data_IF_970565967381
#
_entry.id   IF_970565967381
#
_cell.length_a   1.000
_cell.length_b   1.000
_cell.length_c   1.000
_cell.angle_alpha   90.00
_cell.angle_beta   90.00
_cell.angle_gamma   90.00
#
_symmetry.space_group_name_H-M   'P 1'
#
loop_
_entity.id
_entity.type
_entity.pdbx_description
1 polymer ?
#
# COMPACT_ATOMS: atom_id res chain seq x y z
N UNK A 1 -1.34 -45.07 -55.57
CA UNK A 1 -0.96 -45.86 -54.00
C UNK A 1 -0.04 -45.34 -53.42
N UNK A 2 -0.20 -44.32 -51.83
CA UNK A 2 0.95 -43.87 -50.91
C UNK A 2 1.02 -44.30 -49.58
N UNK A 3 1.85 -44.99 -49.07
CA UNK A 3 2.25 -45.61 -47.91
C UNK A 3 2.60 -44.15 -47.14
N UNK A 4 1.63 -43.67 -46.10
CA UNK A 4 2.12 -43.21 -45.11
C UNK A 4 2.28 -43.77 -43.81
N UNK A 5 3.82 -44.38 -44.02
CA UNK A 5 4.67 -44.59 -42.92
C UNK A 5 4.32 -43.12 -41.70
N UNK A 6 3.42 -43.36 -40.95
CA UNK A 6 3.88 -42.75 -39.19
C UNK A 6 5.07 -43.46 -39.04
N UNK A 7 5.88 -42.03 -39.06
CA UNK A 7 7.25 -41.78 -38.31
C UNK A 7 6.71 -41.51 -36.59
N UNK A 8 6.76 -42.61 -35.74
CA UNK A 8 6.65 -42.26 -34.42
C UNK A 8 7.97 -41.96 -34.01
N UNK A 9 7.54 -40.34 -33.43
CA UNK A 9 8.24 -39.52 -32.79
C UNK A 9 8.93 -40.07 -31.54
N UNK A 10 10.49 -40.42 -31.59
CA UNK A 10 10.98 -40.57 -30.37
C UNK A 10 10.93 -39.89 -29.51
N UNK A 11 10.41 -38.32 -29.29
CA UNK A 11 10.60 -37.39 -28.24
C UNK A 11 10.02 -37.32 -27.24
N UNK A 12 8.94 -38.55 -26.79
CA UNK A 12 8.12 -37.92 -25.59
C UNK A 12 9.04 -39.28 -24.91
N UNK A 13 9.51 -38.42 -23.51
CA UNK A 13 9.57 -39.58 -22.53
C UNK A 13 8.77 -40.25 -21.91
N UNK A 14 9.34 -41.84 -22.06
CA UNK A 14 8.30 -42.90 -21.65
C UNK A 14 7.90 -42.12 -20.34
N UNK A 15 6.76 -42.63 -19.97
CA UNK A 15 6.32 -42.28 -18.66
C UNK A 15 6.45 -43.52 -17.71
N UNK A 16 7.00 -43.24 -16.91
CA UNK A 16 7.64 -44.56 -16.15
C UNK A 16 6.25 -45.11 -15.18
N UNK A 17 6.14 -46.31 -15.84
CA UNK A 17 4.73 -47.37 -15.83
C UNK A 17 4.78 -47.31 -13.54
N UNK A 18 4.16 -46.49 -13.23
CA UNK A 18 4.15 -45.99 -11.66
C UNK A 18 3.48 -47.14 -11.46
N UNK A 19 3.91 -47.84 -10.07
CA UNK A 19 2.76 -48.81 -9.49
C UNK A 19 1.76 -47.98 -8.70
N UNK A 20 1.26 -48.13 -8.31
CA UNK A 20 -0.29 -47.58 -8.19
C UNK A 20 -0.13 -48.03 -6.78
N UNK A 21 0.62 -47.17 -5.50
CA UNK A 21 0.73 -47.97 -4.36
C UNK A 21 -0.86 -47.21 -3.74
N UNK A 22 -1.45 -47.45 -2.81
CA UNK A 22 -2.63 -46.99 -2.43
C UNK A 22 -2.20 -45.47 -2.00
N UNK A 23 -3.04 -44.90 -2.11
CA UNK A 23 -2.69 -42.80 -1.96
C UNK A 23 -3.48 -43.35 -0.70
N UNK A 24 -2.53 -43.14 0.38
CA UNK A 24 -2.94 -42.65 1.57
C UNK A 24 -3.56 -41.34 1.48
N UNK A 25 -4.80 -41.25 2.15
CA UNK A 25 -5.31 -40.17 1.33
C UNK A 25 -4.65 -38.75 3.03
N UNK A 26 -4.08 -37.94 2.32
CA UNK A 26 -3.36 -36.97 2.95
C UNK A 26 -4.22 -36.31 3.52
N UNK A 27 -4.93 -36.04 2.92
CA UNK A 27 -6.32 -34.92 3.62
C UNK A 27 -6.95 -35.82 5.16
N UNK A 28 -7.20 -36.45 5.28
CA UNK A 28 -7.32 -37.58 6.67
C UNK A 28 -6.12 -37.70 6.91
N UNK A 29 -5.09 -37.93 7.11
CA UNK A 29 -3.83 -38.09 7.65
C UNK A 29 -3.43 -36.63 8.24
N UNK A 30 -3.79 -35.69 7.82
CA UNK A 30 -3.84 -34.17 7.56
C UNK A 30 -4.23 -33.47 9.10
N UNK A 31 -5.63 -33.99 8.81
CA UNK A 31 -6.32 -33.81 10.36
C UNK A 31 -6.50 -34.51 11.12
N UNK A 32 -5.95 -35.90 11.66
CA UNK A 32 -5.52 -36.25 12.40
C UNK A 32 -3.92 -36.20 13.41
N UNK A 33 -3.26 -35.90 12.24
CA UNK A 33 -2.23 -34.78 12.54
C UNK A 33 -2.16 -33.61 13.16
N UNK A 34 -2.87 -32.90 12.72
CA UNK A 34 -3.17 -31.18 13.34
C UNK A 34 -3.61 -31.82 14.80
N UNK A 35 -3.97 -32.54 15.04
CA UNK A 35 -4.97 -32.86 16.77
C UNK A 35 -3.88 -33.26 17.10
N UNK A 36 -2.51 -34.28 16.81
CA UNK A 36 -1.98 -34.96 17.66
C UNK A 36 -0.44 -33.97 17.54
N UNK A 37 -0.12 -32.71 16.90
CA UNK A 37 0.38 -32.08 16.77
C UNK A 37 0.30 -30.58 17.82
N UNK A 38 -1.09 -30.69 17.83
CA UNK A 38 -1.61 -29.73 19.16
C UNK A 38 -1.44 -30.33 20.57
N UNK A 39 -1.11 -32.01 20.37
CA UNK A 39 -1.78 -32.64 21.49
C UNK A 39 0.50 -32.57 21.94
N UNK A 40 0.89 -32.98 21.08
CA UNK A 40 2.22 -33.03 21.53
C UNK A 40 3.21 -31.64 21.50
N UNK A 41 3.11 -30.75 21.18
CA UNK A 41 3.50 -29.56 21.59
C UNK A 41 3.18 -28.94 22.95
N UNK A 42 2.11 -29.69 24.18
CA UNK A 42 1.97 -28.59 25.28
C UNK A 42 2.18 -30.12 25.94
N UNK A 43 2.51 -29.49 27.21
CA UNK A 43 3.20 -29.84 28.65
C UNK A 43 2.26 -30.87 29.13
N UNK A 44 1.43 -30.71 28.61
CA UNK A 44 0.02 -31.99 29.16
C UNK A 44 0.49 -33.36 28.47
N UNK A 45 0.76 -33.61 27.21
CA UNK A 45 1.51 -34.26 26.87
C UNK A 45 2.18 -35.47 28.09
N UNK A 46 2.99 -34.78 28.81
CA UNK A 46 4.26 -34.85 29.27
C UNK A 46 3.52 -35.73 31.05
N UNK A 47 3.02 -34.84 31.58
CA UNK A 47 1.91 -35.26 32.36
C UNK A 47 1.18 -36.27 32.31
N UNK A 48 0.40 -36.53 31.16
CA UNK A 48 -0.27 -37.35 31.30
C UNK A 48 0.47 -38.86 30.83
N UNK A 49 1.31 -38.57 30.33
CA UNK A 49 3.00 -40.06 30.28
C UNK A 49 3.13 -40.54 31.56
N UNK A 50 3.86 -39.31 32.29
CA UNK A 50 3.96 -39.43 33.37
C UNK A 50 2.72 -40.17 34.62
N UNK A 51 1.97 -39.56 34.63
CA UNK A 51 0.41 -40.52 35.28
C UNK A 51 0.43 -41.95 34.67
N UNK A 52 0.97 -42.13 34.06
CA UNK A 52 0.45 -43.21 32.83
C UNK A 52 1.33 -44.51 33.29
N UNK A 53 2.53 -43.82 33.34
CA UNK A 53 3.78 -44.60 33.76
C UNK A 53 3.76 -45.05 35.64
N UNK A 54 3.56 -43.98 36.27
CA UNK A 54 3.07 -44.09 38.01
C UNK A 54 1.70 -44.77 38.33
N UNK A 55 0.80 -45.00 37.46
CA UNK A 55 -0.03 -45.20 37.52
C UNK A 55 0.09 -46.94 37.61
N UNK A 56 0.61 -47.39 36.60
CA UNK A 56 1.10 -48.67 36.37
C UNK A 56 2.13 -48.98 37.23
N UNK A 57 2.95 -48.35 37.50
CA UNK A 57 4.13 -48.83 38.79
C UNK A 57 3.26 -49.06 40.17
N UNK A 58 2.59 -48.52 40.45
CA UNK A 58 1.07 -48.15 41.88
C UNK A 58 0.70 -49.00 42.20
N UNK A 59 -0.05 -49.62 40.24
CA UNK A 59 -0.51 -50.92 40.38
C UNK A 59 -0.25 -51.93 40.73
N UNK A 60 1.26 -52.22 40.45
CA UNK A 60 2.34 -53.67 40.17
C UNK A 60 2.86 -53.52 41.79
N UNK A 61 3.10 -52.43 42.29
CA UNK A 61 3.34 -52.48 43.52
C UNK A 61 2.74 -52.47 44.34
N UNK A 62 1.30 -51.95 44.48
CA UNK A 62 0.24 -51.83 45.79
C UNK A 62 -0.31 -53.29 45.69
N UNK A 63 -0.61 -53.87 44.01
CA UNK A 63 -1.43 -55.10 43.92
C UNK A 63 -0.77 -56.38 44.13
N UNK A 64 -1.52 -57.03 45.25
CA UNK A 64 -1.70 -58.47 45.83
C UNK A 64 -0.33 -59.25 44.93
N UNK A 65 -0.16 -60.41 45.46
CA UNK A 65 0.64 -61.46 44.39
C UNK A 65 0.37 -61.99 43.04
N UNK A 66 -0.78 -62.41 43.36
CA UNK A 66 -1.98 -63.00 42.72
C UNK A 66 -2.51 -62.39 41.72
N UNK A 67 -2.41 -60.46 41.66
CA UNK A 67 -2.88 -60.01 40.53
C UNK A 67 -1.84 -58.90 40.03
N UNK A 68 -0.46 -59.24 40.28
CA UNK A 68 0.89 -57.93 39.85
C UNK A 68 1.05 -58.95 38.69
N UNK A 69 0.53 -58.05 37.39
CA UNK A 69 0.68 -58.53 36.01
C UNK A 69 1.94 -58.25 35.97
N UNK A 70 2.68 -57.36 36.44
CA UNK A 70 4.20 -57.06 35.74
C UNK A 70 5.10 -57.11 37.04
N UNK A 71 6.17 -58.53 37.55
CA UNK A 71 6.68 -58.28 38.45
C UNK A 71 7.46 -57.28 38.31
N UNK A 72 8.58 -56.95 39.65
CA UNK A 72 9.53 -56.64 40.16
C UNK A 72 10.74 -56.13 38.90
N UNK A 73 10.93 -56.61 38.04
CA UNK A 73 11.84 -56.00 36.51
C UNK A 73 10.61 -55.54 35.63
N UNK A 74 9.72 -55.05 35.99
CA UNK A 74 8.55 -54.47 34.76
C UNK A 74 8.93 -54.70 33.57
N UNK A 75 8.85 -55.82 33.30
CA UNK A 75 9.37 -56.39 31.54
C UNK A 75 8.20 -55.87 30.88
N UNK A 76 7.54 -56.28 31.09
CA UNK A 76 6.09 -55.79 30.05
C UNK A 76 6.51 -53.96 29.76
N UNK A 77 6.24 -53.53 30.67
CA UNK A 77 5.94 -51.98 30.63
C UNK A 77 7.63 -51.51 29.79
N UNK A 78 8.57 -52.17 29.92
CA UNK A 78 10.18 -52.26 29.25
C UNK A 78 10.09 -52.26 27.93
N UNK A 79 9.26 -53.54 27.79
CA UNK A 79 8.87 -54.31 26.15
C UNK A 79 8.13 -53.24 25.69
N UNK A 80 7.01 -52.55 26.03
CA UNK A 80 6.08 -51.44 25.66
C UNK A 80 7.03 -49.91 25.43
N UNK A 81 7.64 -49.80 25.86
CA UNK A 81 8.48 -48.49 25.94
C UNK A 81 9.29 -48.49 24.89
N UNK A 82 10.07 -49.61 24.71
CA UNK A 82 11.01 -49.90 23.74
C UNK A 82 10.21 -49.79 22.29
N UNK A 83 9.43 -50.78 22.12
CA UNK A 83 8.63 -50.65 21.28
C UNK A 83 8.47 -48.96 21.06
N UNK A 84 8.01 -48.57 21.77
CA UNK A 84 7.27 -46.85 21.55
C UNK A 84 8.28 -46.12 21.13
N UNK A 85 9.12 -45.97 21.33
CA UNK A 85 10.53 -45.89 20.76
C UNK A 85 10.47 -45.88 19.61
N UNK A 86 10.72 -47.31 18.93
CA UNK A 86 11.15 -47.47 17.83
C UNK A 86 9.97 -47.30 16.92
N UNK A 87 8.92 -47.62 16.84
CA UNK A 87 7.23 -46.61 15.86
C UNK A 87 7.32 -44.97 15.91
N UNK A 88 8.13 -44.79 17.44
CA UNK A 88 8.28 -43.21 16.90
C UNK A 88 8.99 -42.31 16.00
N UNK A 89 9.93 -43.07 15.72
CA UNK A 89 10.73 -42.47 14.93
C UNK A 89 10.60 -42.29 13.40
N UNK A 90 10.23 -43.57 12.68
CA UNK A 90 9.53 -43.13 11.23
C UNK A 90 8.29 -42.61 11.31
N UNK A 91 7.27 -42.47 12.22
CA UNK A 91 6.10 -41.25 12.50
C UNK A 91 6.52 -39.81 12.51
N UNK A 92 7.88 -39.67 13.04
CA UNK A 92 8.59 -38.25 13.23
C UNK A 92 8.94 -38.06 11.97
N UNK A 93 9.35 -39.04 11.27
CA UNK A 93 10.15 -38.47 9.75
C UNK A 93 9.03 -38.42 9.04
N UNK A 94 7.98 -38.83 8.99
CA UNK A 94 6.84 -38.69 8.13
C UNK A 94 6.33 -36.72 8.24
N UNK A 95 5.81 -37.25 10.27
CA UNK A 95 5.72 -35.63 10.40
C UNK A 95 6.65 -34.18 9.74
N UNK A 96 7.24 -34.79 9.91
CA UNK A 96 8.86 -33.71 9.81
C UNK A 96 8.90 -33.48 7.92
N UNK A 97 8.81 -34.37 7.29
CA UNK A 97 8.37 -34.48 5.60
C UNK A 97 7.12 -33.89 5.43
N UNK A 98 6.18 -33.89 6.04
CA UNK A 98 5.30 -32.67 6.34
C UNK A 98 5.17 -31.19 6.05
N UNK A 99 6.31 -31.29 7.36
CA UNK A 99 6.64 -30.07 7.61
C UNK A 99 7.65 -28.85 7.15
N UNK A 100 8.68 -29.79 6.24
CA UNK A 100 9.33 -29.49 4.99
C UNK A 100 8.58 -28.90 4.11
N UNK A 101 7.56 -30.15 3.61
CA UNK A 101 7.17 -29.56 2.34
C UNK A 101 6.19 -27.92 2.57
N UNK A 102 5.69 -28.06 4.02
CA UNK A 102 5.09 -26.99 3.92
C UNK A 102 5.81 -25.44 3.74
N UNK A 103 6.77 -25.97 4.79
CA UNK A 103 7.94 -24.91 4.87
C UNK A 103 8.11 -24.18 3.35
N UNK A 104 8.52 -25.54 2.37
CA UNK A 104 9.19 -25.13 1.25
C UNK A 104 8.59 -24.49 0.41
N UNK A 105 6.79 -24.62 0.49
CA UNK A 105 6.26 -23.70 -0.35
C UNK A 105 5.71 -22.70 0.74
N UNK A 106 5.54 -22.29 1.79
CA UNK A 106 5.28 -21.24 2.26
C UNK A 106 6.75 -19.84 2.09
N UNK A 107 7.90 -20.82 1.85
CA UNK A 107 9.21 -19.94 1.73
C UNK A 107 8.99 -19.56 -0.01
N UNK A 108 8.84 -20.24 -0.77
CA UNK A 108 8.38 -19.98 -2.41
C UNK A 108 7.61 -18.79 -2.89
N UNK A 109 6.04 -18.71 -1.46
CA UNK A 109 5.05 -17.85 -1.56
C UNK A 109 5.88 -16.81 -0.89
N UNK A 110 6.67 -16.62 -0.20
CA UNK A 110 7.12 -15.39 0.13
C UNK A 110 8.00 -14.46 -0.40
N UNK A 111 9.27 -15.94 -1.30
CA UNK A 111 9.97 -15.37 -2.50
C UNK A 111 9.46 -15.04 -3.69
N UNK A 112 8.25 -14.95 -4.15
CA UNK A 112 7.42 -14.51 -4.98
C UNK A 112 7.21 -13.19 -4.41
N UNK A 113 6.39 -13.05 -3.47
CA UNK A 113 5.61 -11.64 -2.66
C UNK A 113 7.20 -10.84 -2.71
N UNK A 114 8.73 -11.40 -2.11
CA UNK A 114 9.83 -10.18 -2.40
C UNK A 114 10.17 -9.90 -3.51
N UNK A 115 9.74 -10.70 -4.58
CA UNK A 115 10.10 -10.39 -6.06
C UNK A 115 9.06 -9.19 -6.63
N UNK A 116 7.55 -9.55 -6.31
CA UNK A 116 6.52 -8.69 -6.24
C UNK A 116 6.83 -6.63 -6.09
N UNK A 117 6.94 -7.22 -4.37
CA UNK A 117 7.49 -5.93 -3.41
C UNK A 117 8.80 -5.29 -4.35
N UNK A 118 9.76 -5.89 -4.74
CA UNK A 118 10.72 -5.22 -5.81
C UNK A 118 10.39 -4.68 -6.85
N UNK A 119 9.37 -5.17 -7.40
CA UNK A 119 9.19 -4.59 -8.77
C UNK A 119 8.42 -3.63 -8.37
N UNK A 120 7.02 -3.38 -7.65
CA UNK A 120 6.35 -2.69 -7.26
C UNK A 120 7.03 -1.15 -6.84
N UNK A 121 8.43 -1.57 -6.06
CA UNK A 121 8.95 -0.33 -5.45
C UNK A 121 10.26 0.39 -6.71
N UNK A 122 10.50 -0.37 -7.56
CA UNK A 122 11.32 0.19 -8.58
C UNK A 122 10.28 1.03 -9.53
N UNK A 123 9.03 0.42 -9.64
CA UNK A 123 8.07 1.19 -10.66
C UNK A 123 7.82 2.50 -9.84
N UNK A 124 7.30 2.23 -8.74
CA UNK A 124 7.25 3.85 -7.73
C UNK A 124 8.46 5.00 -7.44
N UNK A 125 9.56 3.85 -7.82
CA UNK A 125 10.97 4.95 -7.95
C UNK A 125 11.12 5.79 -9.10
N UNK A 126 10.82 5.10 -10.24
CA UNK A 126 10.59 5.66 -11.42
C UNK A 126 9.98 7.06 -11.51
N UNK A 127 8.33 6.45 -11.29
CA UNK A 127 7.18 7.23 -11.21
C UNK A 127 7.54 8.36 -10.53
N UNK A 128 8.29 8.39 -8.68
CA UNK A 128 8.50 9.45 -8.37
C UNK A 128 9.57 10.20 -9.49
N UNK A 129 10.46 9.62 -9.67
CA UNK A 129 11.54 10.11 -10.61
C UNK A 129 11.22 11.02 -11.89
N UNK A 130 9.93 10.29 -12.72
CA UNK A 130 9.50 10.80 -13.37
C UNK A 130 8.41 12.05 -13.23
N UNK A 131 7.97 12.46 -11.98
CA UNK A 131 6.91 13.11 -11.13
C UNK A 131 7.86 14.28 -11.03
N UNK A 132 8.90 13.55 -10.08
CA UNK A 132 9.82 14.57 -9.69
C UNK A 132 10.86 15.61 -10.89
N UNK A 133 10.56 15.03 -12.51
CA UNK A 133 11.09 15.75 -13.37
C UNK A 133 9.97 16.93 -13.93
N UNK A 134 9.41 16.16 -13.95
CA UNK A 134 8.21 17.02 -14.39
C UNK A 134 7.52 18.38 -13.48
N UNK A 135 7.65 17.79 -12.22
CA UNK A 135 7.83 19.11 -11.15
C UNK A 135 8.70 20.02 -11.15
N UNK A 136 9.77 19.49 -11.91
CA UNK A 136 11.08 20.58 -11.57
C UNK A 136 10.83 21.64 -13.05
N UNK A 137 10.42 21.11 -13.89
CA UNK A 137 10.36 21.41 -15.13
C UNK A 137 8.98 22.49 -15.50
N UNK A 138 7.95 22.46 -14.08
CA UNK A 138 6.63 23.46 -14.27
C UNK A 138 7.01 24.21 -13.10
N UNK A 139 8.21 23.80 -12.11
CA UNK A 139 8.14 24.68 -10.73
C UNK A 139 9.72 25.56 -11.18
N UNK A 140 10.31 25.87 -11.89
CA UNK A 140 11.54 26.44 -11.81
C UNK A 140 10.98 28.09 -10.86
N UNK A 141 11.80 27.78 -9.85
CA UNK A 141 11.69 29.39 -8.85
C UNK A 141 11.55 30.59 -9.52
N UNK A 142 12.00 30.74 -11.08
CA UNK A 142 11.95 31.82 -11.29
C UNK A 142 10.82 32.07 -12.41
N UNK A 143 10.20 30.97 -13.07
CA UNK A 143 8.80 30.80 -13.53
C UNK A 143 7.50 31.10 -12.66
N UNK A 144 7.88 30.61 -11.21
CA UNK A 144 6.58 30.73 -10.27
C UNK A 144 6.65 32.43 -9.88
N UNK A 145 8.56 32.67 -9.98
CA UNK A 145 8.51 34.54 -9.36
C UNK A 145 7.80 35.06 -10.36
N UNK A 146 8.35 34.92 -11.90
CA UNK A 146 7.74 35.74 -12.80
C UNK A 146 6.28 36.10 -13.03
N UNK A 147 5.94 34.67 -12.80
CA UNK A 147 4.42 34.63 -12.57
C UNK A 147 3.78 35.11 -11.13
N UNK A 148 4.35 34.88 -10.47
CA UNK A 148 3.79 35.65 -8.63
C UNK A 148 3.72 37.19 -9.20
N UNK A 149 5.08 37.29 -10.17
CA UNK A 149 5.33 39.54 -10.57
C UNK A 149 4.42 39.80 -11.13
N UNK A 150 4.36 39.16 -12.08
CA UNK A 150 2.99 39.26 -13.42
C UNK A 150 1.68 39.92 -12.95
N UNK A 151 1.14 38.72 -12.02
CA UNK A 151 0.22 38.06 -11.41
C UNK A 151 -0.07 40.19 -9.94
N UNK A 152 1.00 39.95 -9.50
CA UNK A 152 1.57 41.16 -8.62
C UNK A 152 1.05 42.58 -9.57
N UNK A 153 1.49 42.53 -10.55
CA UNK A 153 1.54 44.03 -11.45
C UNK A 153 0.16 43.98 -12.27
N UNK A 154 -0.01 43.00 -12.69
CA UNK A 154 -1.84 43.31 -13.03
C UNK A 154 -2.66 43.82 -11.78
N UNK A 155 -2.59 43.32 -10.84
CA UNK A 155 -3.41 43.85 -9.57
C UNK A 155 -3.23 45.62 -9.33
N UNK A 156 -1.64 45.71 -9.01
CA UNK A 156 -1.50 47.32 -8.95
C UNK A 156 -1.90 47.83 -10.22
N UNK A 157 -1.59 47.69 -11.24
CA UNK A 157 -2.22 48.16 -12.47
C UNK A 157 -3.69 48.50 -12.42
N UNK A 158 -4.35 47.63 -12.08
CA UNK A 158 -6.00 46.82 -11.70
C UNK A 158 -6.51 48.23 -10.79
N UNK A 159 -5.92 48.37 -9.67
CA UNK A 159 -5.91 49.66 -8.52
C UNK A 159 -5.45 50.89 -9.20
N UNK A 160 -4.73 50.98 -9.51
CA UNK A 160 -4.20 52.65 -10.26
C UNK A 160 -5.36 52.89 -11.10
N UNK A 161 -5.74 52.06 -12.03
CA UNK A 161 -7.09 52.21 -13.03
C UNK A 161 -8.18 52.53 -12.05
N UNK A 162 -8.41 51.88 -10.98
CA UNK A 162 -9.23 52.45 -10.06
C UNK A 162 -9.51 53.74 -9.82
N UNK A 163 -8.07 53.85 -8.63
CA UNK A 163 -8.11 55.42 -8.54
C UNK A 163 -7.78 56.64 -9.31
N UNK A 164 -6.93 56.27 -10.73
CA UNK A 164 -7.66 57.34 -11.53
C UNK A 164 -9.06 57.57 -12.43
N UNK A 165 -9.84 56.93 -11.93
CA UNK A 165 -11.28 56.79 -12.54
C UNK A 165 -11.69 57.59 -11.35
N UNK A 166 -11.54 57.08 -9.92
CA UNK A 166 -12.07 58.15 -9.04
C UNK A 166 -11.54 59.34 -8.89
N UNK A 167 -10.33 59.67 -8.76
CA UNK A 167 -9.61 61.35 -9.25
C UNK A 167 -10.49 61.93 -10.53
N UNK A 168 -10.82 61.57 -11.42
CA UNK A 168 -11.42 61.91 -12.70
C UNK A 168 -12.91 62.06 -12.44
N UNK A 169 -13.88 61.33 -11.62
CA UNK A 169 -14.87 61.78 -11.14
C UNK A 169 -14.97 62.74 -10.24
N UNK A 170 -14.10 62.77 -9.22
CA UNK A 170 -14.20 63.58 -8.14
C UNK A 170 -13.50 65.55 -8.90
N UNK A 171 -12.77 65.47 -9.67
CA UNK A 171 -12.57 66.58 -10.73
C UNK A 171 -13.52 66.70 -11.59
N UNK A 172 -14.53 66.51 -12.15
CA UNK A 172 -15.40 66.14 -12.68
C UNK A 172 -16.50 66.75 -12.07
N UNK A 173 -16.93 66.13 -10.39
CA UNK A 173 -17.53 66.67 -9.57
C UNK A 173 -17.50 68.15 -8.97
N UNK A 174 -16.30 68.29 -9.08
CA UNK A 174 -15.57 69.48 -8.33
C UNK A 174 -15.60 70.78 -9.43
N UNK A 175 -15.56 70.62 -10.74
CA UNK A 175 -15.67 71.43 -11.95
C UNK A 175 -17.12 71.58 -11.72
N UNK A 176 -18.23 70.72 -11.65
CA UNK A 176 -19.64 70.91 -11.60
C UNK A 176 -19.53 71.99 -10.53
N UNK A 177 -19.37 71.69 -9.68
CA UNK A 177 -19.56 72.58 -8.12
C UNK A 177 -19.14 74.12 -8.63
N UNK A 178 -17.76 73.97 -8.90
CA UNK A 178 -17.20 75.63 -9.32
C UNK A 178 -17.73 76.17 -10.61
N UNK A 179 -18.76 75.62 -11.18
CA UNK A 179 -19.18 76.39 -12.57
C UNK A 179 -20.46 76.82 -11.95
N UNK A 180 -20.81 76.87 -10.88
CA UNK A 180 -22.20 77.73 -10.07
C UNK A 180 -21.83 78.74 -9.66
N UNK A 181 -21.13 79.68 -10.23
CA UNK A 181 -21.41 81.20 -9.35
C UNK A 181 -21.64 81.86 -10.45
N UNK A 182 -22.34 83.02 -10.40
CA UNK A 182 -23.00 83.63 -11.31
C UNK A 182 -22.61 84.93 -11.28
N UNK A 183 -21.44 85.59 -11.87
CA UNK A 183 -20.47 86.76 -12.22
C UNK A 183 -21.66 87.94 -12.86
N UNK A 184 -22.16 88.66 -12.06
CA UNK A 184 -23.11 90.06 -12.62
C UNK A 184 -22.13 90.48 -13.77
N UNK A 185 -23.39 90.88 -15.18
CA UNK A 185 -22.89 91.80 -15.95
C UNK A 185 -23.00 92.74 -15.69
N UNK A 186 -22.49 94.44 -16.04
CA UNK A 186 -22.82 95.32 -15.89
C UNK A 186 -23.50 95.70 -17.48
N UNK A 187 -24.94 96.64 -17.24
CA UNK A 187 -25.49 97.05 -18.76
C UNK A 187 -25.19 98.13 -19.25
N UNK A 188 -24.56 98.31 -20.52
CA UNK A 188 -24.67 99.42 -21.47
C UNK A 188 -26.00 99.99 -21.77
N UNK A 189 -26.84 101.11 -21.40
CA UNK A 189 -27.21 101.55 -21.83
C UNK A 189 -27.09 102.66 -23.01
N UNK A 190 -27.87 102.46 -24.47
CA UNK A 190 -27.71 103.44 -25.56
C UNK A 190 -28.58 103.99 -25.28
N UNK A 191 -28.01 105.35 -25.69
CA UNK A 191 -29.13 106.54 -26.41
C UNK A 191 -27.96 107.84 -26.59
N UNK A 192 -27.48 107.95 -28.25
CA UNK A 192 -28.27 108.37 -29.17
C UNK A 192 -27.59 109.96 -29.18
N UNK A 193 -27.69 110.07 -30.56
CA UNK A 193 -27.54 111.41 -31.46
C UNK A 193 -26.46 112.42 -31.66
N UNK A 194 -26.65 112.69 -32.87
CA UNK A 194 -26.22 113.60 -33.63
C UNK A 194 -24.48 114.49 -33.59
N UNK A 195 -24.25 115.06 -34.14
CA UNK A 195 -23.45 116.37 -34.85
C UNK A 195 -22.29 116.22 -34.41
N UNK A 196 -21.36 117.32 -35.05
CA UNK A 196 -21.06 117.73 -36.33
C UNK A 196 -19.54 117.91 -35.92
N UNK A 197 -19.05 118.19 -37.34
CA UNK A 197 -17.88 119.41 -37.72
C UNK A 197 -16.30 118.62 -36.88
N UNK A 198 -15.40 119.45 -38.01
CA UNK A 198 -14.60 120.26 -37.71
C UNK A 198 -12.91 119.75 -37.67
N UNK A 199 -12.38 119.48 -38.43
CA UNK A 199 -11.45 120.18 -39.20
C UNK A 199 -10.41 120.12 -38.54
N UNK A 200 -9.05 119.76 -39.42
CA UNK A 200 -7.53 120.39 -39.43
C UNK A 200 -6.98 120.23 -38.39
N UNK A 201 -5.30 120.50 -38.32
CA UNK A 201 -4.57 119.98 -39.59
C UNK A 201 -3.13 119.94 -38.37
N UNK A 202 -2.41 119.30 -38.68
CA UNK A 202 -0.96 119.76 -37.92
C UNK A 202 0.03 118.72 -37.65
#
# INVERSE_FOLDING_TARGET
MADQRRTERLDQPRAPRGLRLPRIDAETFGRWSEGIARGMGTANFIVYMTLVIAAWFAWNTLAPENLRFDPYTFTFLTLVLSLQASYAAPLILLAQNRQADRDRIALEEDRRRATMQKADTEYLAREIAALRIALGEVATRDFLRSELARLAEELDEAAERRRKLERRQQEREARRQAGGEPLDEPRDDLDGDFAHDGRFDG
#
